data_IF_257028243261
#
_entry.id   IF_257028243261
#
_cell.length_a   1.000
_cell.length_b   1.000
_cell.length_c   1.000
_cell.angle_alpha   90.00
_cell.angle_beta   90.00
_cell.angle_gamma   90.00
#
_symmetry.space_group_name_H-M   'P 1'
#
loop_
_entity.id
_entity.type
_entity.pdbx_description
1 polymer ?
#
# COMPACT_ATOMS: atom_id res chain seq x y z
N UNK A 1 9.81 -22.13 14.46
CA UNK A 1 10.70 -22.02 12.98
C UNK A 1 9.73 -21.84 12.11
N UNK A 2 9.23 -20.38 11.55
CA UNK A 2 8.83 -19.89 10.10
C UNK A 2 9.71 -19.63 9.30
N UNK A 3 10.27 -20.11 8.41
CA UNK A 3 10.78 -19.55 7.12
C UNK A 3 9.98 -18.73 6.51
N UNK A 4 11.09 -17.12 6.47
CA UNK A 4 11.02 -16.31 5.84
C UNK A 4 11.61 -16.74 4.27
N UNK A 5 10.73 -16.60 3.37
CA UNK A 5 11.38 -16.93 2.08
C UNK A 5 11.72 -15.47 1.89
N UNK A 6 13.06 -15.06 1.95
CA UNK A 6 13.99 -14.07 1.67
C UNK A 6 14.28 -14.43 0.51
N UNK A 7 13.43 -13.39 -0.29
CA UNK A 7 14.49 -12.74 -1.53
C UNK A 7 14.51 -11.49 -0.36
N UNK A 8 15.17 -10.90 0.32
CA UNK A 8 15.70 -9.84 0.77
C UNK A 8 16.96 -9.41 -0.55
N UNK A 9 16.24 -9.13 -1.05
CA UNK A 9 16.98 -8.12 -1.44
C UNK A 9 15.98 -6.40 -1.14
N UNK A 10 16.10 -6.77 0.42
CA UNK A 10 16.42 -5.31 1.03
C UNK A 10 17.80 -4.78 0.29
N UNK A 11 17.83 -4.03 -0.96
CA UNK A 11 18.53 -3.23 -1.91
C UNK A 11 18.52 -2.38 -1.12
N UNK A 12 18.85 -1.91 -0.32
CA UNK A 12 19.10 -0.22 0.61
C UNK A 12 18.70 0.80 -0.53
N UNK A 13 17.10 0.75 -0.51
CA UNK A 13 16.54 2.30 -0.81
C UNK A 13 16.81 3.33 0.31
N UNK A 14 18.65 3.61 -0.08
CA UNK A 14 19.32 4.57 0.59
C UNK A 14 19.24 6.01 -0.72
N UNK A 15 18.77 6.84 -0.32
CA UNK A 15 19.03 7.74 -0.68
C UNK A 15 20.88 8.35 -0.71
N UNK A 16 21.42 8.28 -1.61
CA UNK A 16 23.12 8.52 -1.75
C UNK A 16 22.83 10.31 -1.99
N UNK A 17 22.63 10.63 -0.92
CA UNK A 17 23.05 12.07 -1.16
C UNK A 17 24.54 12.01 -1.77
N UNK A 18 24.53 12.59 -3.01
CA UNK A 18 25.77 13.23 -4.00
C UNK A 18 26.25 14.19 -3.07
N UNK A 19 27.12 14.22 -2.85
CA UNK A 19 27.79 15.51 -1.96
C UNK A 19 27.79 16.45 -3.40
N UNK A 20 27.07 17.63 -3.26
CA UNK A 20 27.44 18.41 -4.62
C UNK A 20 28.54 19.22 -4.16
N UNK A 21 30.03 18.72 -4.63
CA UNK A 21 31.37 19.67 -4.40
C UNK A 21 31.48 20.67 -5.79
N UNK A 22 31.41 21.45 -5.68
CA UNK A 22 31.59 23.05 -5.90
C UNK A 22 33.37 22.60 -6.99
N UNK A 23 32.38 22.65 -8.44
CA UNK A 23 33.57 23.05 -9.03
C UNK A 23 33.22 22.96 -10.81
N UNK A 24 32.58 24.12 -11.21
CA UNK A 24 31.86 24.18 -12.72
C UNK A 24 33.30 23.85 -13.68
N UNK A 25 33.72 22.88 -14.10
CA UNK A 25 34.42 23.60 -15.74
C UNK A 25 33.31 22.93 -16.57
N UNK A 26 32.80 23.46 -17.77
CA UNK A 26 32.42 22.48 -19.24
C UNK A 26 33.16 21.90 -19.77
N UNK A 27 32.51 20.72 -20.13
CA UNK A 27 33.02 19.96 -21.20
C UNK A 27 32.44 18.44 -21.13
N UNK A 28 31.02 18.14 -21.96
CA UNK A 28 31.13 16.86 -22.20
C UNK A 28 29.62 16.09 -21.73
N UNK A 29 28.81 16.78 -22.41
CA UNK A 29 27.16 15.99 -22.76
C UNK A 29 27.75 14.37 -22.29
N UNK A 30 27.04 13.76 -21.50
CA UNK A 30 27.13 12.34 -20.92
C UNK A 30 25.94 12.65 -20.15
N UNK A 31 24.70 12.17 -20.93
CA UNK A 31 23.63 12.04 -20.67
C UNK A 31 23.73 10.29 -19.93
N UNK A 32 23.72 10.20 -18.49
CA UNK A 32 23.63 9.60 -17.61
C UNK A 32 22.22 9.24 -17.71
N UNK A 33 21.87 9.12 -18.44
CA UNK A 33 20.03 8.75 -17.85
C UNK A 33 20.57 7.61 -16.90
N UNK A 34 20.24 7.60 -16.21
CA UNK A 34 20.12 6.90 -14.50
C UNK A 34 18.60 6.22 -14.41
N UNK A 35 18.40 4.89 -15.39
CA UNK A 35 17.74 4.07 -15.10
C UNK A 35 17.29 3.86 -13.49
N UNK A 36 16.15 5.08 -13.05
CA UNK A 36 16.16 4.68 -11.56
C UNK A 36 14.80 3.68 -11.78
N UNK A 37 15.63 2.74 -11.51
CA UNK A 37 14.40 1.53 -11.28
C UNK A 37 13.75 2.13 -9.92
N UNK A 38 12.59 2.43 -10.01
CA UNK A 38 12.26 2.82 -9.15
C UNK A 38 11.61 1.74 -7.91
N UNK A 39 12.13 1.84 -6.60
CA UNK A 39 11.56 0.72 -5.80
C UNK A 39 10.06 0.13 -5.85
N UNK A 40 9.66 -1.13 -6.42
CA UNK A 40 8.45 -1.42 -6.59
C UNK A 40 7.66 -2.07 -5.07
N UNK A 41 6.96 -1.56 -4.87
CA UNK A 41 5.55 -2.29 -3.40
C UNK A 41 5.40 -3.49 -3.83
N UNK A 42 5.14 -4.53 -2.87
CA UNK A 42 4.67 -5.81 -3.33
C UNK A 42 3.67 -5.58 -1.85
N UNK A 43 2.75 -5.02 -1.85
CA UNK A 43 1.38 -4.49 -0.74
C UNK A 43 0.84 -6.09 -0.98
N UNK A 44 -0.05 -7.00 -0.09
CA UNK A 44 -0.58 -8.11 0.46
C UNK A 44 -1.43 -7.93 1.66
N UNK A 45 -2.44 -8.45 1.27
CA UNK A 45 -3.20 -8.75 2.50
C UNK A 45 -2.86 -10.14 3.55
N UNK A 46 -2.03 -10.01 4.53
CA UNK A 46 -1.75 -11.58 5.30
C UNK A 46 -2.72 -12.29 4.82
N UNK A 47 -2.34 -13.49 4.68
CA UNK A 47 -2.88 -15.00 4.42
C UNK A 47 -3.57 -15.12 5.50
N UNK A 48 -2.19 -15.15 6.13
CA UNK A 48 -2.49 -15.73 8.06
C UNK A 48 -3.01 -15.21 8.93
N UNK A 49 -4.02 -13.94 8.59
CA UNK A 49 -4.51 -13.06 9.59
C UNK A 49 -6.42 -13.02 9.06
N UNK A 50 -6.64 -12.91 10.29
CA UNK A 50 -7.86 -12.23 10.11
C UNK A 50 -7.87 -11.02 9.47
N UNK A 51 -9.00 -10.82 8.06
CA UNK A 51 -9.04 -9.67 7.81
C UNK A 51 -10.48 -9.31 8.26
N UNK A 52 -10.92 -7.72 8.58
CA UNK A 52 -12.02 -7.62 8.89
C UNK A 52 -12.31 -5.86 7.91
N UNK A 53 -13.36 -5.76 8.03
CA UNK A 53 -14.05 -4.82 6.56
C UNK A 53 -14.75 -3.98 7.59
N UNK A 54 -14.75 -2.19 7.69
CA UNK A 54 -16.02 -1.75 8.00
C UNK A 54 -15.99 -0.68 7.11
N UNK A 55 -17.03 -0.51 6.84
CA UNK A 55 -17.86 0.61 5.75
C UNK A 55 -18.22 1.40 6.62
N UNK A 56 -18.05 2.83 6.13
CA UNK A 56 -18.20 4.41 6.75
C UNK A 56 -19.22 5.25 5.74
N UNK A 57 -20.13 5.55 6.68
CA UNK A 57 -21.37 6.31 5.81
C UNK A 57 -21.26 7.23 6.58
N UNK A 58 -21.14 8.66 5.99
CA UNK A 58 -20.84 9.88 6.68
C UNK A 58 -20.12 10.06 7.39
N UNK A 59 -18.93 9.69 7.35
CA UNK A 59 -17.92 9.60 8.48
C UNK A 59 -18.55 8.28 9.62
N UNK A 60 -19.40 8.35 10.21
CA UNK A 60 -19.52 6.96 10.42
C UNK A 60 -19.19 5.67 10.64
N UNK A 61 -18.66 4.93 11.05
CA UNK A 61 -18.42 3.51 11.12
C UNK A 61 -20.10 2.27 11.42
N UNK A 62 -19.70 2.06 10.13
CA UNK A 62 -20.99 0.97 10.31
C UNK A 62 -20.91 -0.05 10.66
N UNK A 63 -21.38 -1.80 10.53
CA UNK A 63 -20.94 -2.81 10.96
C UNK A 63 -19.80 -3.28 10.35
N UNK A 64 -18.89 -3.90 11.60
CA UNK A 64 -17.72 -4.67 11.24
C UNK A 64 -18.13 -6.05 10.64
N UNK A 65 -17.71 -6.65 9.67
CA UNK A 65 -17.79 -8.06 9.12
C UNK A 65 -16.23 -8.89 8.99
N UNK A 66 -16.03 -10.05 9.44
CA UNK A 66 -15.05 -11.01 9.51
C UNK A 66 -15.04 -10.82 7.72
N UNK A 67 -14.23 -10.82 6.66
CA UNK A 67 -13.85 -11.20 5.82
C UNK A 67 -13.01 -13.08 5.93
N UNK A 68 -13.80 -13.85 5.23
CA UNK A 68 -13.42 -15.41 4.99
C UNK A 68 -11.58 -15.36 4.05
N UNK A 69 -10.63 -16.16 3.77
CA UNK A 69 -9.91 -16.00 2.89
C UNK A 69 -10.39 -16.29 1.77
N UNK A 70 -11.67 -16.65 0.93
CA UNK A 70 -11.94 -16.80 0.01
C UNK A 70 -12.95 -15.54 -0.40
N UNK A 71 -13.31 -14.27 0.42
CA UNK A 71 -14.18 -13.48 -0.02
C UNK A 71 -14.11 -12.41 -0.43
N UNK A 72 -15.08 -12.65 -1.90
CA UNK A 72 -14.63 -11.30 -2.89
C UNK A 72 -13.59 -10.00 -2.48
N UNK A 73 -14.47 -9.37 -1.37
CA UNK A 73 -13.78 -7.69 -0.65
C UNK A 73 -12.21 -8.57 -0.34
N UNK A 74 -11.85 -9.10 -0.35
CA UNK A 74 -10.54 -10.08 0.15
C UNK A 74 -9.42 -9.75 -1.31
N UNK A 75 -10.23 -10.79 -2.32
CA UNK A 75 -9.84 -11.07 -3.23
C UNK A 75 -9.76 -9.55 -4.16
N UNK A 76 -10.77 -8.85 -4.39
CA UNK A 76 -10.21 -7.63 -5.06
C UNK A 76 -9.22 -6.36 -4.32
N UNK A 77 -9.22 -6.66 -3.11
CA UNK A 77 -7.95 -6.11 -2.31
C UNK A 77 -6.80 -6.42 -3.10
N UNK A 78 -6.24 -7.69 -3.04
CA UNK A 78 -5.49 -8.35 -3.09
C UNK A 78 -5.00 -8.27 -4.68
N UNK A 79 -6.26 -8.45 -5.71
CA UNK A 79 -5.80 -7.81 -7.01
C UNK A 79 -5.39 -6.99 -7.28
N UNK A 80 -6.15 -6.06 -6.70
CA UNK A 80 -6.10 -4.43 -7.26
C UNK A 80 -4.16 -4.02 -6.45
N UNK A 81 -4.21 -4.52 -5.10
CA UNK A 81 -2.52 -4.54 -4.62
C UNK A 81 -1.63 -4.80 -5.87
N UNK A 82 -1.69 -6.17 -6.19
CA UNK A 82 -0.72 -6.29 -7.09
C UNK A 82 -0.64 -5.65 -8.83
N UNK A 83 -1.93 -5.27 -8.83
CA UNK A 83 -2.03 -4.71 -10.14
C UNK A 83 -1.19 -3.31 -10.07
N UNK A 84 -1.11 -3.05 -8.75
CA UNK A 84 -0.53 -1.60 -8.18
C UNK A 84 0.72 -1.54 -7.76
N UNK A 85 2.14 -1.75 -8.20
CA UNK A 85 3.69 -2.20 -7.76
C UNK A 85 3.95 -0.89 -7.31
N UNK A 86 3.78 0.26 -7.57
CA UNK A 86 4.36 1.58 -8.20
C UNK A 86 3.46 2.85 -7.98
N UNK A 87 4.25 3.90 -8.21
CA UNK A 87 3.35 5.11 -8.29
C UNK A 87 2.68 5.33 -6.03
N UNK A 88 3.31 5.36 -5.18
CA UNK A 88 3.01 5.11 -4.03
C UNK A 88 3.92 6.34 -3.27
N UNK A 89 3.10 6.70 -2.48
CA UNK A 89 3.78 7.89 -2.04
C UNK A 89 3.56 7.70 -0.52
N UNK A 90 4.89 7.70 0.53
CA UNK A 90 5.47 8.02 2.20
C UNK A 90 4.18 8.89 2.83
N UNK A 91 3.14 8.51 3.18
CA UNK A 91 2.51 9.13 4.67
C UNK A 91 3.13 8.92 6.02
N UNK A 92 2.48 10.06 7.07
CA UNK A 92 2.16 9.99 8.38
C UNK A 92 1.17 10.05 8.88
N UNK A 93 -0.07 10.33 7.96
CA UNK A 93 -1.28 10.53 8.52
C UNK A 93 -2.20 9.42 7.86
N UNK A 94 -2.77 9.00 9.18
CA UNK A 94 -4.20 8.15 8.76
C UNK A 94 -4.82 9.15 7.55
N UNK A 95 -6.05 8.42 7.16
CA UNK A 95 -7.20 9.21 5.86
C UNK A 95 -8.25 8.69 6.69
N UNK A 96 -9.51 9.46 6.16
CA UNK A 96 -10.73 9.17 6.75
C UNK A 96 -11.14 7.93 5.22
N UNK A 97 -11.97 6.98 6.43
CA UNK A 97 -11.87 5.49 4.81
C UNK A 97 -13.52 6.24 4.95
N UNK A 98 -13.52 5.61 3.64
CA UNK A 98 -14.85 4.98 3.21
C UNK A 98 -15.26 3.05 3.35
N UNK A 99 -13.92 2.99 2.96
CA UNK A 99 -13.93 1.20 3.58
C UNK A 99 -12.50 1.33 4.42
N UNK A 100 -12.66 0.26 5.38
CA UNK A 100 -11.74 0.30 6.28
C UNK A 100 -11.40 -0.88 6.37
N UNK A 101 -10.20 -1.81 5.60
CA UNK A 101 -9.54 -3.80 5.87
C UNK A 101 -8.54 -3.35 7.10
N UNK A 102 -8.66 -3.96 8.18
CA UNK A 102 -7.68 -4.12 9.36
C UNK A 102 -7.74 -5.82 9.68
N UNK A 103 -6.33 -6.15 9.83
CA UNK A 103 -5.63 -7.23 10.24
C UNK A 103 -5.07 -6.51 11.45
N UNK A 104 -4.03 -7.88 11.98
CA UNK A 104 -3.14 -7.55 13.30
C UNK A 104 -2.39 -6.35 12.81
N UNK A 105 -1.52 -7.05 11.76
CA UNK A 105 -0.24 -5.96 11.03
C UNK A 105 -0.82 -5.75 10.13
N UNK A 106 -1.66 -5.21 9.64
CA UNK A 106 -2.18 -4.69 8.32
C UNK A 106 -2.81 -3.66 8.61
N UNK A 107 -3.17 -2.62 8.11
CA UNK A 107 -4.53 -2.17 7.19
C UNK A 107 -4.79 -1.28 6.16
N UNK A 108 -5.34 -0.99 5.98
CA UNK A 108 -5.67 -0.06 4.32
C UNK A 108 -7.49 0.48 4.28
N UNK A 109 -7.23 2.00 3.95
CA UNK A 109 -8.26 2.97 3.73
C UNK A 109 -8.27 3.11 2.57
N UNK A 110 -9.77 2.67 2.03
CA UNK A 110 -9.64 3.10 0.66
C UNK A 110 -10.99 3.75 1.30
N UNK A 111 -10.61 5.47 0.32
CA UNK A 111 -11.28 6.49 0.04
C UNK A 111 -12.13 6.73 -1.42
N UNK A 112 -12.55 7.50 -1.93
CA UNK A 112 -13.35 7.77 -3.22
C UNK A 112 -11.82 8.01 -3.50
N UNK A 113 -10.62 8.92 -3.46
CA UNK A 113 -9.52 9.79 -4.77
C UNK A 113 -8.57 8.59 -4.18
N UNK A 114 -7.92 8.01 -3.11
CA UNK A 114 -7.17 7.11 -2.80
C UNK A 114 -7.32 5.79 -1.73
N UNK A 115 -5.97 5.65 -1.85
CA UNK A 115 -5.95 4.25 -1.27
C UNK A 115 -4.72 3.82 -0.32
N UNK A 116 -4.38 3.83 1.42
CA UNK A 116 -3.75 4.49 2.35
C UNK A 116 -3.44 2.63 2.56
N UNK A 117 -1.93 2.76 2.86
CA UNK A 117 -1.87 1.06 3.38
C UNK A 117 -0.72 1.44 4.49
N UNK A 118 -1.20 0.37 5.88
CA UNK A 118 -0.11 0.57 6.49
C UNK A 118 0.31 -1.17 7.03
N UNK A 119 1.65 -1.17 6.72
CA UNK A 119 2.18 -2.24 7.51
C UNK A 119 3.07 -2.39 8.69
N UNK A 120 2.55 -2.86 10.29
CA UNK A 120 3.40 -2.89 10.94
C UNK A 120 4.57 -4.13 11.16
N UNK A 121 5.65 -4.01 11.97
CA UNK A 121 6.11 -4.99 12.74
C UNK A 121 6.21 -4.48 13.80
N UNK A 122 5.72 -5.42 14.49
CA UNK A 122 5.49 -4.98 16.33
C UNK A 122 4.57 -4.12 16.29
N UNK A 123 4.70 -3.17 17.35
CA UNK A 123 3.98 -2.43 17.96
C UNK A 123 4.44 -0.86 17.49
N UNK A 124 5.42 -0.57 17.02
CA UNK A 124 6.35 0.72 17.12
C UNK A 124 6.99 0.80 15.80
N UNK A 125 7.10 -0.16 15.26
CA UNK A 125 7.44 -0.28 13.56
C UNK A 125 6.32 -0.31 12.55
N UNK A 126 5.86 1.05 12.05
CA UNK A 126 4.55 0.88 11.37
C UNK A 126 5.25 2.08 10.11
N UNK A 127 4.77 1.81 8.64
CA UNK A 127 5.10 1.83 8.05
C UNK A 127 3.89 2.36 6.76
N UNK A 128 3.67 3.48 6.17
CA UNK A 128 2.34 4.14 5.63
C UNK A 128 2.37 4.45 4.29
N UNK A 129 2.04 4.21 3.54
CA UNK A 129 1.93 4.60 1.51
C UNK A 129 0.94 4.90 1.55
N UNK A 130 0.93 5.88 0.63
CA UNK A 130 -0.99 6.08 -0.28
C UNK A 130 -0.70 6.09 -1.79
N UNK A 131 -1.33 5.71 -2.55
CA UNK A 131 -1.80 5.56 -3.62
C UNK A 131 -2.99 6.58 -4.05
N UNK A 132 -3.22 7.69 -5.01
CA UNK A 132 -3.75 8.47 -5.41
C UNK A 132 -4.84 7.59 -6.57
N UNK A 133 -5.88 6.75 -6.42
CA UNK A 133 -6.87 6.41 -7.11
C UNK A 133 -8.13 5.75 -6.59
N UNK A 134 -9.03 5.94 -7.60
CA UNK A 134 -10.48 5.71 -7.00
C UNK A 134 -10.68 4.35 -7.31
N UNK A 135 -10.08 3.27 -8.33
CA UNK A 135 -10.58 2.67 -8.78
C UNK A 135 -11.20 1.32 -7.51
N UNK A 136 -10.02 1.31 -7.06
CA UNK A 136 -10.49 0.22 -5.93
C UNK A 136 -11.81 0.52 -4.88
N UNK A 137 -11.40 1.70 -5.14
CA UNK A 137 -13.18 2.28 -4.19
C UNK A 137 -14.65 1.43 -5.33
N UNK A 138 -14.61 2.03 -6.13
CA UNK A 138 -15.60 1.81 -7.32
C UNK A 138 -15.98 0.34 -7.26
N UNK A 139 -14.60 -0.77 -7.44
CA UNK A 139 -14.98 -2.24 -7.81
C UNK A 139 -15.41 -2.69 -6.18
N UNK A 140 -14.42 -2.41 -4.67
CA UNK A 140 -14.92 -2.57 -3.56
C UNK A 140 -16.07 -2.21 -3.32
N UNK A 141 -17.28 -1.58 -3.61
CA UNK A 141 -18.58 -0.43 -3.48
C UNK A 141 -19.25 -1.07 -4.65
N UNK A 142 -19.05 -1.83 -5.32
CA UNK A 142 -19.23 -2.74 -6.85
C UNK A 142 -20.37 -4.27 -5.93
N UNK A 143 -19.06 -4.68 -5.54
CA UNK A 143 -19.04 -6.02 -4.81
C UNK A 143 -19.79 -5.80 -3.39
N UNK A 144 -19.57 -4.49 -2.81
CA UNK A 144 -21.11 -4.72 -1.64
C UNK A 144 -22.84 -4.39 -1.78
N UNK A 145 -22.78 -4.25 -3.17
CA UNK A 145 -23.84 -3.83 -3.77
C UNK A 145 -24.59 -5.55 -4.36
N UNK A 146 -23.69 -6.25 -4.46
CA UNK A 146 -24.28 -7.99 -5.10
C UNK A 146 -24.78 -8.23 -3.91
N UNK A 147 -25.94 -9.54 -4.48
CA UNK A 147 -26.71 -9.74 -3.70
C UNK A 147 -25.79 -11.34 -3.26
N UNK A 148 -25.14 -11.34 -1.89
CA UNK A 148 -24.97 -12.92 -1.59
C UNK A 148 -25.33 -14.14 -1.24
#
# INVERSE_FOLDING_TARGET
MIALTETSSHSACRREYLPIASSIKIAGITLFTMSLAGCTFNFRLPASEPVRLTVFQNGHAGQERSLAAADSMREAANRWLAANPDGWSYAFQTRDPRLYLRGKSFYMNVSETEVAVKYCRGFYNCHFWVKKDDRLFIQMSTELKRPG
#
